data_IF_636395868094
#
_entry.id   IF_636395868094
#
_cell.length_a   1.000
_cell.length_b   1.000
_cell.length_c   1.000
_cell.angle_alpha   90.00
_cell.angle_beta   90.00
_cell.angle_gamma   90.00
#
_symmetry.space_group_name_H-M   'P 1'
#
loop_
_entity.id
_entity.type
_entity.pdbx_description
1 polymer ?
#
# COMPACT_ATOMS: atom_id res chain seq x y z
N UNK A 1 16.21 -17.11 -10.60
CA UNK A 1 15.42 -16.71 -9.69
C UNK A 1 15.24 -15.38 -9.76
N UNK A 2 14.25 -14.44 -9.84
CA UNK A 2 14.17 -12.69 -9.96
C UNK A 2 14.41 -12.09 -9.09
N UNK A 3 15.22 -10.85 -9.06
CA UNK A 3 15.92 -10.43 -7.74
C UNK A 3 15.20 -9.00 -8.15
N UNK A 4 14.68 -8.69 -7.05
CA UNK A 4 14.06 -7.42 -6.96
C UNK A 4 14.77 -6.24 -6.56
N UNK A 5 14.90 -4.70 -6.96
CA UNK A 5 15.51 -3.59 -6.29
C UNK A 5 14.69 -3.40 -5.34
N UNK A 6 13.56 -3.26 -5.06
CA UNK A 6 12.93 -2.84 -4.10
C UNK A 6 11.73 -3.99 -3.61
N UNK A 7 11.63 -3.55 -2.48
CA UNK A 7 10.36 -4.92 -1.67
C UNK A 7 9.15 -4.18 -0.31
N UNK A 8 8.46 -3.34 -1.28
CA UNK A 8 7.24 -2.77 0.08
C UNK A 8 6.44 -3.93 1.34
N UNK A 9 6.62 -3.65 1.80
CA UNK A 9 5.69 -3.98 2.93
C UNK A 9 5.07 -3.46 3.80
N UNK A 10 3.85 -3.18 3.91
CA UNK A 10 3.27 -2.67 4.10
C UNK A 10 1.44 -2.17 3.89
N UNK A 11 0.82 -0.79 4.48
CA UNK A 11 0.03 -1.03 4.05
C UNK A 11 -0.56 -0.20 2.01
N UNK A 12 -1.77 -0.91 2.02
CA UNK A 12 -2.44 0.26 0.82
C UNK A 12 -4.08 -0.22 0.22
N UNK A 13 -4.14 1.18 -0.41
CA UNK A 13 -5.51 1.82 0.08
C UNK A 13 -5.77 2.23 -1.54
N UNK A 14 -7.17 2.13 -1.80
CA UNK A 14 -7.83 3.31 -2.72
C UNK A 14 -7.99 4.00 -2.25
N UNK A 15 -7.77 5.48 -2.46
CA UNK A 15 -7.90 6.62 -2.29
C UNK A 15 -8.92 7.10 -3.14
N UNK A 16 -10.38 7.46 -2.82
CA UNK A 16 -10.86 8.44 -3.51
C UNK A 16 -11.02 10.02 -3.10
N UNK A 17 -10.55 10.41 -4.30
CA UNK A 17 -10.49 12.56 -3.80
C UNK A 17 -11.24 13.03 -4.87
N UNK A 18 -11.80 13.77 -3.65
CA UNK A 18 -12.62 15.04 -4.52
C UNK A 18 -12.27 16.54 -4.44
N UNK A 19 -11.74 17.20 -5.27
CA UNK A 19 -11.67 18.57 -4.96
C UNK A 19 -12.59 19.23 -5.21
N UNK A 20 -12.66 19.85 -4.16
CA UNK A 20 -14.16 21.06 -3.91
C UNK A 20 -13.78 22.69 -3.60
N UNK A 21 -14.66 23.35 -4.12
CA UNK A 21 -14.47 24.68 -3.85
C UNK A 21 -14.66 24.94 -2.42
N UNK A 22 -14.91 24.22 -1.50
CA UNK A 22 -14.58 24.24 0.30
C UNK A 22 -15.08 23.05 0.62
N UNK A 23 -14.34 23.02 1.54
CA UNK A 23 -15.01 21.51 2.57
C UNK A 23 -16.24 22.19 3.09
N UNK A 24 -17.13 20.97 2.56
CA UNK A 24 -18.54 21.47 2.90
C UNK A 24 -19.10 20.76 4.70
N UNK A 25 -19.46 21.99 5.63
CA UNK A 25 -20.36 21.76 6.67
C UNK A 25 -21.79 21.61 6.46
N UNK A 26 -22.55 20.96 6.61
CA UNK A 26 -24.01 20.70 6.79
C UNK A 26 -25.03 21.54 5.49
N UNK A 27 -24.05 21.44 4.50
CA UNK A 27 -24.54 21.90 3.21
C UNK A 27 -24.00 20.89 1.66
N UNK A 28 -24.78 21.05 0.49
CA UNK A 28 -23.93 20.63 -0.74
C UNK A 28 -23.47 20.94 -1.28
N UNK A 29 -22.34 21.21 -2.17
CA UNK A 29 -20.88 21.43 -2.54
C UNK A 29 -21.08 20.42 -3.91
N UNK A 30 -21.08 21.10 -5.02
CA UNK A 30 -20.42 20.86 -6.75
C UNK A 30 -18.76 20.49 -6.59
N UNK A 31 -18.93 18.82 -6.78
CA UNK A 31 -16.94 18.08 -7.05
C UNK A 31 -16.65 19.35 -8.00
N UNK A 32 -15.55 19.84 -8.16
CA UNK A 32 -14.47 20.30 -9.29
C UNK A 32 -13.93 18.82 -9.98
N UNK A 33 -13.65 18.34 -9.47
CA UNK A 33 -13.28 17.12 -9.62
C UNK A 33 -13.23 16.09 -8.95
N UNK A 34 -13.04 14.57 -9.23
CA UNK A 34 -13.12 13.36 -8.48
C UNK A 34 -11.98 12.36 -9.35
N UNK A 35 -11.21 11.82 -8.68
CA UNK A 35 -10.31 10.55 -8.86
C UNK A 35 -10.68 8.98 -7.83
N UNK A 36 -10.35 8.65 -8.40
CA UNK A 36 -9.63 7.14 -7.74
C UNK A 36 -8.33 7.10 -7.83
N UNK A 37 -7.59 6.51 -6.59
CA UNK A 37 -5.90 6.41 -6.80
C UNK A 37 -5.82 5.41 -5.74
N UNK A 38 -4.61 4.91 -5.89
CA UNK A 38 -3.71 3.76 -5.27
C UNK A 38 -3.25 4.90 -4.26
N UNK A 39 -3.08 4.42 -2.78
CA UNK A 39 -3.13 4.67 -1.78
C UNK A 39 -2.14 4.40 -0.88
N UNK A 40 -1.78 4.54 0.28
CA UNK A 40 -0.89 4.18 1.41
C UNK A 40 0.50 4.32 1.44
N UNK A 41 1.39 4.42 2.50
CA UNK A 41 2.36 4.48 2.45
C UNK A 41 3.16 3.60 1.53
N UNK A 42 3.64 2.34 1.83
CA UNK A 42 3.91 1.14 1.14
C UNK A 42 3.66 0.71 0.06
N UNK A 43 2.05 1.18 -0.47
CA UNK A 43 1.62 1.32 -1.60
C UNK A 43 1.93 2.44 -2.70
N UNK A 44 2.43 3.08 -2.36
CA UNK A 44 2.86 4.66 -3.00
C UNK A 44 4.18 4.60 -3.07
N UNK A 45 5.10 3.83 -2.25
CA UNK A 45 6.58 3.96 -2.37
C UNK A 45 6.94 2.88 -3.44
N UNK A 46 6.23 1.84 -3.39
CA UNK A 46 6.30 0.50 -4.48
C UNK A 46 5.98 1.12 -5.85
N UNK A 47 4.87 1.35 -5.92
CA UNK A 47 4.47 2.39 -7.10
C UNK A 47 5.31 2.96 -7.26
N UNK A 48 6.00 4.11 -6.76
CA UNK A 48 6.86 5.23 -7.46
C UNK A 48 8.09 4.50 -7.34
N UNK A 49 8.77 3.63 -6.66
CA UNK A 49 9.83 2.55 -7.15
C UNK A 49 9.78 2.38 -8.75
N UNK A 50 9.15 1.26 -9.14
CA UNK A 50 7.91 1.36 -10.22
C UNK A 50 8.27 2.03 -11.14
N UNK A 51 7.60 3.41 -10.91
CA UNK A 51 7.69 4.09 -11.83
C UNK A 51 9.14 4.84 -12.32
N UNK A 52 10.16 4.71 -11.49
CA UNK A 52 11.39 4.91 -11.68
C UNK A 52 12.29 3.82 -12.49
N UNK A 53 11.51 2.77 -13.10
CA UNK A 53 12.16 1.39 -13.36
C UNK A 53 12.77 0.92 -12.41
N UNK A 54 12.96 0.64 -11.36
CA UNK A 54 13.46 -0.02 -10.62
C UNK A 54 12.37 -1.88 -10.82
N UNK A 55 13.06 -2.90 -10.18
CA UNK A 55 12.34 -3.76 -10.09
C UNK A 55 11.51 -3.76 -8.83
N UNK A 56 10.11 -3.90 -8.44
CA UNK A 56 9.71 -3.96 -7.23
C UNK A 56 8.42 -4.74 -7.12
N UNK A 57 8.27 -5.32 -5.86
CA UNK A 57 7.51 -6.35 -5.21
C UNK A 57 6.47 -5.43 -4.02
N UNK A 58 5.35 -6.06 -4.00
CA UNK A 58 4.63 -5.66 -2.41
C UNK A 58 4.13 -7.22 -1.86
N UNK A 59 4.23 -6.58 -0.29
CA UNK A 59 3.68 -7.82 0.17
C UNK A 59 2.71 -7.01 1.03
N UNK A 60 1.30 -7.43 1.25
CA UNK A 60 0.57 -6.65 1.87
C UNK A 60 -0.72 -7.73 1.98
N UNK A 61 -2.03 -6.80 2.48
CA UNK A 61 -3.47 -7.50 2.60
C UNK A 61 -4.31 -6.83 1.85
N UNK A 62 -5.10 -7.11 1.02
CA UNK A 62 -6.58 -6.78 0.36
C UNK A 62 -7.19 -7.76 0.49
N UNK A 63 -8.91 -6.84 0.96
CA UNK A 63 -9.97 -8.11 0.51
C UNK A 63 -10.44 -8.68 -0.91
N UNK A 64 -11.47 -9.52 -0.57
CA UNK A 64 -11.62 -9.82 -1.72
C UNK A 64 -12.59 -9.36 -2.85
N UNK A 65 -12.58 -8.25 -2.82
CA UNK A 65 -13.61 -6.84 -3.23
C UNK A 65 -13.30 -6.53 -4.23
N UNK A 66 -14.23 -5.56 -4.60
CA UNK A 66 -13.85 -4.56 -6.04
C UNK A 66 -12.55 -3.80 -5.74
N UNK A 67 -12.45 -3.38 -4.52
CA UNK A 67 -11.02 -2.34 -3.95
C UNK A 67 -9.67 -3.31 -4.35
N UNK A 68 -9.66 -4.52 -3.33
CA UNK A 68 -9.04 -4.95 -3.49
C UNK A 68 -8.46 -5.51 -4.92
N UNK A 69 -9.11 -5.82 -5.80
CA UNK A 69 -8.99 -6.34 -7.30
C UNK A 69 -8.70 -4.56 -8.40
N UNK A 70 -8.94 -3.76 -7.63
CA UNK A 70 -8.43 -2.35 -8.22
C UNK A 70 -7.35 -2.01 -7.95
N UNK A 71 -6.53 -2.44 -6.42
CA UNK A 71 -5.37 -2.17 -6.18
C UNK A 71 -4.25 -2.84 -6.85
N UNK A 72 -5.09 -4.32 -6.84
CA UNK A 72 -3.82 -5.34 -7.49
C UNK A 72 -3.24 -4.95 -9.08
N UNK A 73 -4.38 -4.44 -9.62
CA UNK A 73 -4.88 -4.38 -11.05
C UNK A 73 -4.05 -2.75 -11.35
N UNK A 74 -3.74 -1.96 -10.42
CA UNK A 74 -3.24 -0.74 -10.50
C UNK A 74 -1.71 -0.98 -10.20
N UNK A 75 -1.41 -1.79 -9.55
CA UNK A 75 0.07 -2.27 -9.39
C UNK A 75 0.73 -3.20 -10.51
N UNK A 76 -0.39 -4.10 -10.90
CA UNK A 76 -0.24 -5.10 -12.64
C UNK A 76 0.43 -3.64 -13.58
N UNK A 77 -0.59 -3.09 -14.23
CA UNK A 77 -0.09 -1.94 -14.97
C UNK A 77 1.11 -0.96 -14.66
N UNK A 78 1.62 -0.68 -13.08
CA UNK A 78 2.56 -0.32 -13.21
C UNK A 78 3.65 -1.38 -12.86
N UNK A 79 3.94 -2.65 -12.80
CA UNK A 79 4.90 -3.78 -13.32
C UNK A 79 5.05 -3.92 -12.00
N UNK A 80 4.70 -3.61 -10.79
CA UNK A 80 5.11 -3.97 -9.67
C UNK A 80 3.94 -5.66 -9.34
N UNK A 81 5.12 -6.81 -8.53
CA UNK A 81 4.90 -8.12 -8.87
C UNK A 81 3.69 -7.83 -7.34
N UNK A 82 2.87 -8.39 -7.40
CA UNK A 82 2.05 -8.66 -5.91
C UNK A 82 0.85 -10.61 -6.39
N UNK A 83 2.62 -10.55 -6.25
CA UNK A 83 2.16 -12.06 -6.31
C UNK A 83 2.45 -13.05 -4.77
N UNK A 84 3.32 -12.56 -4.26
CA UNK A 84 3.12 -12.58 -2.82
C UNK A 84 2.13 -11.51 -1.54
N UNK A 85 1.16 -10.57 -2.01
CA UNK A 85 0.21 -9.86 -1.94
C UNK A 85 -0.94 -11.12 -1.20
N UNK A 86 -1.22 -10.97 0.21
CA UNK A 86 -2.95 -11.94 0.71
C UNK A 86 -3.67 -11.23 0.82
N UNK A 87 -4.71 -12.40 -0.17
CA UNK A 87 -6.54 -11.45 -0.09
C UNK A 87 -7.16 -12.65 0.76
N UNK A 88 -7.59 -11.41 1.72
CA UNK A 88 -8.25 -11.84 3.04
C UNK A 88 -9.92 -12.47 2.28
N UNK A 89 -10.44 -13.35 2.21
CA UNK A 89 -11.69 -13.50 1.79
C UNK A 89 -12.21 -13.17 2.65
N UNK A 90 -13.62 -12.63 2.67
CA UNK A 90 -15.08 -11.83 3.22
C UNK A 90 -14.01 -10.68 3.97
N UNK A 91 -13.40 -10.17 3.36
CA UNK A 91 -12.69 -8.79 4.06
C UNK A 91 -13.25 -7.55 2.92
N UNK A 92 -12.99 -6.43 3.68
CA UNK A 92 -13.30 -5.61 2.76
C UNK A 92 -11.76 -4.32 2.49
N UNK A 93 -11.12 -4.52 1.61
CA UNK A 93 -10.10 -3.90 1.58
C UNK A 93 -10.10 -2.54 2.14
N UNK A 94 -8.81 -1.64 2.28
CA UNK A 94 -8.62 -0.41 2.96
C UNK A 94 -8.87 0.78 2.00
N UNK A 95 -9.78 1.79 2.55
CA UNK A 95 -10.30 2.62 1.43
C UNK A 95 -10.27 3.96 2.40
N UNK A 96 -9.68 5.05 1.50
CA UNK A 96 -9.59 6.77 1.86
C UNK A 96 -10.65 7.35 1.15
N UNK A 97 -11.24 8.45 2.27
CA UNK A 97 -11.80 9.23 1.36
C UNK A 97 -11.42 10.89 2.02
N UNK A 98 -11.07 11.28 0.69
CA UNK A 98 -10.27 12.70 0.67
C UNK A 98 -10.88 13.71 -0.22
N UNK A 99 -11.26 14.83 1.02
CA UNK A 99 -11.77 16.19 0.43
C UNK A 99 -10.49 17.19 0.44
N UNK A 100 -10.67 17.89 -0.89
CA UNK A 100 -9.10 18.87 -0.90
C UNK A 100 -10.17 20.14 -1.74
N UNK A 101 -9.60 21.28 -0.29
CA UNK A 101 -9.98 22.68 -1.07
C UNK A 101 -9.13 23.00 -1.96
N UNK A 102 -10.11 23.43 -3.05
CA UNK A 102 -9.26 24.23 -4.25
C UNK A 102 -8.49 25.23 -4.10
N UNK A 103 -8.82 25.77 -3.24
CA UNK A 103 -8.15 27.20 -2.29
C UNK A 103 -7.28 27.12 -1.99
N UNK A 104 -7.19 26.47 -1.14
CA UNK A 104 -5.94 26.59 -0.15
C UNK A 104 -5.32 25.05 -0.11
N UNK A 105 -5.72 24.17 -0.66
CA UNK A 105 -4.95 22.92 -0.92
C UNK A 105 -5.23 22.18 0.69
N UNK A 106 -5.97 22.51 1.25
CA UNK A 106 -6.21 21.73 2.84
C UNK A 106 -7.00 20.98 2.39
N UNK A 107 -6.46 19.28 3.43
CA UNK A 107 -7.66 18.30 2.77
C UNK A 107 -7.79 17.46 3.83
N UNK A 108 -9.01 17.15 4.03
CA UNK A 108 -9.56 16.34 5.36
C UNK A 108 -9.48 14.64 4.92
N UNK A 109 -8.99 13.81 5.37
CA UNK A 109 -9.15 12.64 5.69
C UNK A 109 -10.35 11.68 5.99
N UNK A 110 -11.22 10.98 5.86
CA UNK A 110 -11.61 9.94 6.69
C UNK A 110 -11.35 7.94 5.81
N UNK A 111 -10.70 7.64 6.31
CA UNK A 111 -10.62 6.29 6.00
C UNK A 111 -11.07 4.85 6.80
N UNK A 112 -10.61 3.74 6.37
CA UNK A 112 -11.19 2.24 7.06
C UNK A 112 -10.39 1.14 6.61
N UNK A 113 -10.25 0.29 7.42
CA UNK A 113 -9.65 -1.12 6.69
C UNK A 113 -10.41 -2.45 7.82
N UNK A 114 -11.67 -1.40 8.58
CA UNK A 114 -12.58 -2.69 8.93
C UNK A 114 -12.47 -4.40 8.31
N UNK A 115 -12.17 -4.91 9.46
CA UNK A 115 -12.33 -6.53 9.04
C UNK A 115 -11.10 -6.97 7.82
N UNK A 116 -9.98 -6.07 7.99
CA UNK A 116 -9.06 -6.31 7.30
C UNK A 116 -7.68 -6.75 8.08
N UNK A 117 -7.52 -7.99 7.88
CA UNK A 117 -6.88 -8.56 8.83
C UNK A 117 -5.25 -8.25 8.49
N UNK A 118 -4.13 -7.54 9.32
CA UNK A 118 -2.69 -7.55 9.17
C UNK A 118 -2.25 -8.79 8.97
N UNK A 119 -0.76 -8.94 8.19
CA UNK A 119 -0.03 -9.94 7.72
C UNK A 119 0.79 -9.91 9.57
N UNK A 120 0.41 -11.30 9.55
CA UNK A 120 1.12 -12.17 10.79
C UNK A 120 2.84 -12.61 10.72
N UNK A 121 3.50 -12.78 11.77
CA UNK A 121 4.77 -13.35 11.54
C UNK A 121 4.93 -14.78 10.45
N UNK A 122 4.10 -15.46 11.21
CA UNK A 122 3.95 -16.79 10.34
C UNK A 122 3.88 -16.49 8.97
N UNK A 123 3.18 -15.74 7.99
CA UNK A 123 3.10 -15.27 7.05
C UNK A 123 4.12 -14.61 6.17
N UNK A 124 5.39 -14.39 7.16
CA UNK A 124 6.19 -13.75 6.62
C UNK A 124 6.84 -15.61 6.16
N UNK A 125 6.16 -16.35 4.85
CA UNK A 125 6.64 -18.05 4.66
C UNK A 125 7.80 -17.33 3.80
N UNK A 126 8.23 -19.02 3.63
CA UNK A 126 9.46 -19.41 2.99
C UNK A 126 9.68 -18.43 1.76
N UNK A 127 8.79 -18.24 1.27
CA UNK A 127 7.63 -17.81 -0.42
C UNK A 127 8.61 -15.91 -0.10
N UNK A 128 8.16 -15.49 1.08
CA UNK A 128 8.26 -14.08 1.19
C UNK A 128 9.86 -13.89 1.60
N UNK A 129 10.43 -14.59 2.22
CA UNK A 129 11.57 -14.55 3.05
C UNK A 129 12.54 -14.85 1.40
N UNK A 130 12.64 -15.51 1.14
CA UNK A 130 13.84 -15.68 -0.53
C UNK A 130 13.61 -14.49 -0.91
N UNK A 131 12.24 -13.62 -1.28
CA UNK A 131 12.03 -12.42 -2.29
C UNK A 131 12.67 -11.34 -1.22
N UNK A 132 12.65 -10.81 -0.13
CA UNK A 132 13.15 -10.42 1.05
C UNK A 132 14.71 -10.33 1.05
N UNK A 133 15.47 -11.65 1.02
CA UNK A 133 16.82 -11.90 1.47
C UNK A 133 17.64 -11.55 -0.33
N UNK A 134 16.50 -11.56 -1.16
CA UNK A 134 17.32 -11.31 -2.67
C UNK A 134 16.65 -9.40 -3.30
N UNK A 135 15.98 -8.77 -2.24
CA UNK A 135 16.03 -7.78 -2.65
C UNK A 135 17.21 -6.65 -2.53
N UNK A 136 17.54 -5.01 -2.81
CA UNK A 136 18.32 -4.50 -2.53
C UNK A 136 18.01 -3.90 -0.96
N UNK A 137 16.57 -3.48 -1.50
CA UNK A 137 15.54 -2.45 -0.41
C UNK A 137 14.26 -3.26 0.18
N UNK A 138 14.00 -3.41 1.68
CA UNK A 138 12.90 -3.75 2.02
C UNK A 138 12.47 -2.80 2.31
N UNK A 139 11.69 -2.02 2.29
CA UNK A 139 10.62 -0.65 2.85
C UNK A 139 9.56 -1.14 3.78
N UNK A 140 9.53 -0.55 4.80
CA UNK A 140 7.92 -0.82 5.90
C UNK A 140 7.68 0.72 6.30
N UNK A 141 6.40 0.49 6.30
CA UNK A 141 5.57 1.86 6.81
C UNK A 141 4.62 1.81 7.74
N UNK A 142 5.22 1.24 9.05
CA UNK A 142 5.00 0.92 10.55
C UNK A 142 3.60 0.00 10.38
N UNK A 143 2.77 -0.41 9.14
CA UNK A 143 1.41 -0.96 9.66
C UNK A 143 2.15 -2.55 9.38
N UNK A 144 1.06 -3.36 9.71
CA UNK A 144 1.42 -4.93 9.68
C UNK A 144 2.72 -5.53 10.74
N UNK A 145 2.64 -4.76 11.93
CA UNK A 145 3.81 -4.42 12.81
C UNK A 145 4.59 -6.05 13.23
N UNK A 146 3.97 -7.35 13.30
CA UNK A 146 4.36 -8.30 13.46
C UNK A 146 5.14 -9.17 12.24
N UNK A 147 4.37 -8.99 11.46
CA UNK A 147 4.42 -9.07 10.09
C UNK A 147 6.37 -8.79 9.41
N UNK A 148 5.93 -7.03 9.42
CA UNK A 148 7.20 -6.12 9.19
C UNK A 148 8.49 -6.28 10.03
N UNK A 149 8.09 -6.71 11.89
CA UNK A 149 9.50 -7.11 12.69
C UNK A 149 9.88 -8.24 11.73
N UNK A 150 8.89 -9.32 11.52
CA UNK A 150 9.65 -10.71 11.31
C UNK A 150 10.14 -10.45 9.63
N UNK A 151 10.17 -9.63 8.93
CA UNK A 151 10.45 -9.70 7.33
C UNK A 151 11.79 -8.61 7.75
N UNK A 152 12.06 -8.01 8.55
CA UNK A 152 13.32 -7.34 9.23
C UNK A 152 13.82 -7.76 9.29
N UNK A 153 13.67 -8.71 10.23
CA UNK A 153 14.94 -9.79 10.99
C UNK A 153 15.45 -10.54 9.65
N UNK A 154 14.74 -11.07 8.59
CA UNK A 154 14.99 -11.99 7.37
C UNK A 154 15.88 -11.04 7.03
N UNK A 155 15.68 -9.70 6.49
CA UNK A 155 16.19 -8.95 5.38
C UNK A 155 17.61 -8.60 5.90
N UNK A 156 17.87 -8.17 7.79
CA UNK A 156 19.07 -8.00 8.60
C UNK A 156 19.84 -9.16 8.33
N UNK A 157 19.32 -10.07 8.37
CA UNK A 157 20.30 -11.31 8.31
C UNK A 157 20.76 -11.88 6.95
N UNK A 158 20.44 -11.24 6.00
CA UNK A 158 20.36 -11.38 4.13
C UNK A 158 21.51 -10.05 4.15
N UNK A 159 21.53 -9.17 4.99
CA UNK A 159 22.19 -8.13 4.65
C UNK A 159 21.64 -6.69 3.54
N UNK A 160 20.12 -7.06 4.01
CA UNK A 160 19.26 -6.14 2.53
C UNK A 160 19.11 -5.13 3.58
N UNK A 161 19.45 -3.16 3.20
CA UNK A 161 18.87 -2.57 3.18
C UNK A 161 17.37 -2.56 3.99
N UNK A 162 17.34 -2.43 5.24
CA UNK A 162 15.71 -1.74 5.64
C UNK A 162 15.38 0.03 5.73
N UNK A 163 14.78 0.10 4.96
CA UNK A 163 14.02 1.68 5.21
C UNK A 163 12.78 1.82 5.75
N UNK A 164 12.51 2.41 6.93
CA UNK A 164 11.27 2.46 7.52
C UNK A 164 10.73 4.14 7.48
N UNK A 165 9.63 4.07 7.37
CA UNK A 165 8.63 4.84 7.01
C UNK A 165 7.73 5.05 8.32
N UNK A 166 7.57 6.26 8.78
CA UNK A 166 7.65 6.58 10.52
C UNK A 166 5.91 6.84 10.80
N UNK A 167 5.55 7.30 9.05
CA UNK A 167 3.94 8.08 9.29
C UNK A 167 3.83 9.15 9.27
#
# INVERSE_FOLDING_TARGET
>A
MKQFDYVGLGFVSNDHLAVLPFIPMDTKVKMISHAIIGGGPAGNSTAGAAALGLSAAFVGTVGDDADGRMILDDFAQQGVDTSLVKIRPGATSAIAYLWIDEKTGNRSCAWTREGLDELTADEITPAVADVIRRAKVLHLDGHNAAGAIAAAKVARAAGVTVMYDAG
#
